data_IF_508448558049
#
_entry.id   IF_508448558049
#
_cell.length_a   1.000
_cell.length_b   1.000
_cell.length_c   1.000
_cell.angle_alpha   90.00
_cell.angle_beta   90.00
_cell.angle_gamma   90.00
#
_symmetry.space_group_name_H-M   'P 1'
#
loop_
_entity.id
_entity.type
_entity.pdbx_description
1 polymer ?
#
# COMPACT_ATOMS: atom_id res chain seq x y z
N UNK A 1 -3.78 1.59 -15.66
CA UNK A 1 -3.12 1.14 -14.57
C UNK A 1 -3.17 -0.17 -14.05
N UNK A 2 -2.64 -1.49 -14.29
CA UNK A 2 -2.80 -2.67 -13.90
C UNK A 2 -2.30 -2.88 -12.53
N UNK A 3 -2.55 -4.29 -11.99
CA UNK A 3 -2.61 -4.49 -10.57
C UNK A 3 -0.76 -5.01 -10.46
N UNK A 4 -0.70 -5.46 -11.65
CA UNK A 4 1.20 -6.11 -11.56
C UNK A 4 1.54 -4.81 -11.90
N UNK A 5 1.53 -3.75 -12.72
CA UNK A 5 1.94 -2.10 -12.84
C UNK A 5 2.26 -1.88 -11.53
N UNK A 6 1.18 -1.89 -10.29
CA UNK A 6 1.29 -1.07 -9.47
C UNK A 6 2.08 -2.03 -8.32
N UNK A 7 2.35 -3.41 -8.33
CA UNK A 7 3.29 -4.09 -7.54
C UNK A 7 4.35 -3.88 -7.75
N UNK A 8 4.92 -3.13 -8.40
CA UNK A 8 6.58 -3.20 -8.83
C UNK A 8 6.77 -1.99 -8.17
N UNK A 9 5.85 -0.92 -7.66
CA UNK A 9 6.18 0.05 -7.06
C UNK A 9 6.12 0.69 -5.37
N UNK A 10 7.06 1.06 -4.96
CA UNK A 10 7.12 0.75 -3.90
C UNK A 10 6.42 2.17 -2.62
N UNK A 11 5.48 1.77 -1.91
CA UNK A 11 4.39 2.77 -1.06
C UNK A 11 5.27 3.19 -0.21
N UNK A 12 5.18 4.94 0.05
CA UNK A 12 5.77 5.80 0.83
C UNK A 12 5.02 6.56 1.82
N UNK A 13 4.75 6.42 2.85
CA UNK A 13 4.16 7.04 3.56
C UNK A 13 4.75 8.79 4.11
N UNK A 14 4.33 9.74 2.99
CA UNK A 14 4.67 10.83 3.55
C UNK A 14 4.75 11.93 4.61
N UNK A 15 3.78 11.19 5.59
CA UNK A 15 3.79 12.14 7.31
C UNK A 15 5.14 11.59 7.80
N UNK A 16 5.39 10.04 7.33
CA UNK A 16 6.96 9.47 8.35
C UNK A 16 8.13 9.92 7.35
N UNK A 17 8.21 9.59 6.31
CA UNK A 17 8.67 9.03 5.20
C UNK A 17 9.11 7.62 5.01
N UNK A 18 8.42 6.83 5.76
CA UNK A 18 8.32 5.32 5.75
C UNK A 18 7.96 4.45 4.78
N UNK A 19 9.04 3.81 3.95
CA UNK A 19 8.37 2.31 3.14
C UNK A 19 7.47 1.74 3.53
N UNK A 20 6.42 1.61 3.29
CA UNK A 20 5.66 0.13 3.29
C UNK A 20 5.74 -1.19 3.18
N UNK A 21 6.67 -1.02 1.90
CA UNK A 21 6.68 -2.25 1.14
C UNK A 21 5.98 -1.76 -0.14
N UNK A 22 5.68 -2.98 -1.34
CA UNK A 22 5.15 -2.87 -2.85
C UNK A 22 3.42 -3.48 -1.99
N UNK A 23 3.17 -3.00 -3.40
CA UNK A 23 1.43 -3.61 -3.17
C UNK A 23 1.29 -4.80 -3.28
N UNK A 24 1.00 -5.45 -1.74
CA UNK A 24 0.60 -6.81 -2.10
C UNK A 24 -1.16 -7.39 -2.96
N UNK A 25 -2.00 -5.93 -2.38
CA UNK A 25 -3.58 -6.61 -3.21
C UNK A 25 -3.68 -5.47 -3.52
N UNK A 26 -5.36 -5.05 -4.35
CA UNK A 26 -5.61 -3.51 -4.98
C UNK A 26 -7.28 -4.14 -4.54
N UNK A 27 -7.78 -3.40 -4.18
CA UNK A 27 -9.42 -3.23 -3.72
C UNK A 27 -9.68 -2.29 -4.92
N UNK A 28 -10.64 -2.85 -6.03
CA UNK A 28 -11.45 -1.70 -6.86
C UNK A 28 -13.17 -1.37 -6.54
N UNK A 29 -13.90 -0.24 -6.74
CA UNK A 29 -14.83 0.17 -6.49
C UNK A 29 -15.41 -0.20 -8.38
N UNK A 30 -16.54 -1.42 -7.71
CA UNK A 30 -17.37 -2.11 -8.65
C UNK A 30 -18.22 -1.33 -9.99
N UNK A 31 -18.69 -0.09 -8.92
CA UNK A 31 -19.47 1.30 -9.87
C UNK A 31 -18.12 2.46 -10.50
N UNK A 32 -17.56 2.68 -10.42
CA UNK A 32 -16.38 3.50 -11.21
C UNK A 32 -15.01 2.94 -11.95
N UNK A 33 -14.89 1.72 -10.94
CA UNK A 33 -13.29 1.43 -11.22
C UNK A 33 -12.49 2.04 -10.68
N UNK A 34 -12.41 2.88 -9.71
CA UNK A 34 -11.00 3.47 -9.16
C UNK A 34 -10.79 2.39 -8.18
N UNK A 35 -9.40 3.01 -7.88
CA UNK A 35 -8.93 2.14 -6.21
C UNK A 35 -9.57 2.47 -5.38
N UNK A 36 -9.91 1.57 -4.41
CA UNK A 36 -10.80 1.75 -3.35
C UNK A 36 -10.15 1.79 -2.29
N UNK A 37 -9.12 0.41 -2.39
CA UNK A 37 -7.96 0.64 -1.14
C UNK A 37 -6.72 -0.46 -1.84
N UNK A 38 -5.91 -0.18 -1.25
CA UNK A 38 -4.52 -0.82 -1.39
C UNK A 38 -3.86 -1.87 -0.09
N UNK A 39 -3.43 -3.04 -0.39
CA UNK A 39 -2.38 -3.56 0.63
C UNK A 39 -1.18 -3.55 0.79
N UNK A 40 -0.63 -3.06 1.91
CA UNK A 40 1.01 -3.22 1.74
C UNK A 40 1.16 -3.86 2.97
N UNK A 41 2.50 -4.79 3.18
CA UNK A 41 2.71 -5.57 4.34
C UNK A 41 3.26 -4.33 5.27
N UNK A 42 3.36 -3.43 5.16
CA UNK A 42 3.73 -2.65 6.02
C UNK A 42 5.60 -2.77 6.64
N UNK A 43 5.97 -2.39 7.76
CA UNK A 43 6.69 -2.53 8.06
C UNK A 43 7.37 -4.19 8.30
N UNK A 44 8.22 -4.58 7.88
CA UNK A 44 9.21 -6.04 8.28
C UNK A 44 9.52 -6.53 9.45
N UNK A 45 9.00 -7.23 9.81
CA UNK A 45 8.92 -7.76 11.38
C UNK A 45 9.30 -9.17 11.03
N UNK A 46 10.59 -9.50 11.55
CA UNK A 46 10.73 -10.86 11.63
C UNK A 46 10.09 -11.67 12.32
N UNK A 47 9.61 -10.98 13.49
CA UNK A 47 8.82 -12.54 14.75
C UNK A 47 7.77 -12.28 13.95
N UNK A 48 6.57 -11.66 13.06
CA UNK A 48 5.58 -11.62 12.67
C UNK A 48 5.43 -12.58 11.39
N UNK A 49 6.67 -12.40 10.78
CA UNK A 49 6.89 -13.84 9.76
C UNK A 49 7.39 -15.27 10.21
N UNK A 50 7.98 -15.18 11.32
CA UNK A 50 8.28 -16.56 12.00
C UNK A 50 6.76 -16.92 12.87
N UNK A 51 6.20 -16.37 13.30
CA UNK A 51 4.61 -17.02 13.78
C UNK A 51 3.54 -16.91 12.40
N UNK A 52 3.83 -16.55 11.40
CA UNK A 52 3.09 -16.65 9.95
C UNK A 52 2.06 -15.80 10.31
N UNK A 53 1.92 -14.76 10.56
CA UNK A 53 0.46 -13.83 10.77
C UNK A 53 1.30 -12.78 9.13
N UNK A 54 -0.06 -12.84 8.45
CA UNK A 54 -0.20 -12.18 7.44
C UNK A 54 -0.63 -10.30 8.13
N UNK A 55 0.74 -9.92 8.32
CA UNK A 55 0.26 -8.42 8.69
C UNK A 55 0.27 -7.59 7.24
N UNK A 56 -1.20 -7.50 6.95
CA UNK A 56 -1.21 -6.01 5.77
C UNK A 56 -2.19 -5.24 5.98
N UNK A 57 -1.42 -4.08 6.17
CA UNK A 57 -1.80 -2.93 6.19
C UNK A 57 -2.90 -2.31 5.17
N UNK A 58 -4.03 -1.91 5.09
CA UNK A 58 -5.35 -1.56 4.12
C UNK A 58 -5.20 -0.37 4.06
N UNK A 59 -4.64 0.90 2.96
CA UNK A 59 -4.68 2.08 3.05
C UNK A 59 -5.90 2.10 2.10
N UNK A 60 -6.85 3.30 2.67
CA UNK A 60 -7.48 3.80 1.50
C UNK A 60 -7.70 4.59 0.64
N UNK A 61 -8.01 4.85 -0.46
CA UNK A 61 -7.92 5.41 -1.77
C UNK A 61 -7.76 6.36 -1.67
N UNK A 62 -8.43 7.13 -1.01
CA UNK A 62 -8.49 8.90 -0.65
C UNK A 62 -7.22 9.17 0.60
N UNK A 63 -6.49 7.93 0.57
CA UNK A 63 -4.99 8.60 1.43
C UNK A 63 -3.61 8.48 0.44
N UNK A 64 -4.07 8.07 -0.72
CA UNK A 64 -2.98 7.83 -1.92
C UNK A 64 -3.18 9.37 -2.40
N UNK A 65 -1.95 9.88 -2.15
CA UNK A 65 -1.53 11.64 -2.56
C UNK A 65 -0.94 11.56 -3.99
N UNK A 66 -0.04 10.67 -4.32
CA UNK A 66 0.13 10.67 -5.64
C UNK A 66 0.66 9.14 -6.03
N UNK A 67 0.24 8.69 -7.52
CA UNK A 67 0.76 7.42 -7.84
C UNK A 67 2.00 7.82 -9.08
N UNK A 68 3.27 7.55 -9.01
CA UNK A 68 4.30 7.83 -9.61
C UNK A 68 4.56 6.73 -10.13
N UNK A 69 6.25 7.09 -11.45
CA UNK A 69 6.60 5.63 -12.00
C UNK A 69 6.86 4.43 -11.34
N UNK A 70 7.61 4.97 -10.32
CA UNK A 70 8.59 3.70 -9.35
C UNK A 70 7.75 4.08 -8.20
N UNK A 71 7.01 5.02 -7.86
CA UNK A 71 6.70 5.03 -5.96
C UNK A 71 5.10 5.30 -6.05
N UNK A 72 4.53 5.00 -4.88
CA UNK A 72 3.15 5.15 -4.67
C UNK A 72 3.12 5.96 -2.73
N UNK A 73 3.04 7.44 -3.33
CA UNK A 73 2.77 8.53 -1.97
C UNK A 73 1.45 8.20 -1.19
N UNK A 74 1.37 7.92 -0.19
CA UNK A 74 0.48 8.16 0.41
C UNK A 74 1.09 8.69 1.97
N UNK A 75 -0.16 9.45 2.51
CA UNK A 75 -0.51 9.75 3.96
C UNK A 75 -1.67 9.53 4.69
N UNK A 76 -0.65 8.98 6.12
CA UNK A 76 -1.77 8.05 6.94
C UNK A 76 -0.72 8.69 8.70
N UNK A 77 -1.05 9.40 8.92
CA UNK A 77 -0.90 9.86 10.26
C UNK A 77 -0.69 8.91 11.58
N UNK A 78 -1.84 7.59 11.26
CA UNK A 78 -2.06 6.57 12.46
C UNK A 78 -1.16 5.22 12.25
N UNK A 79 0.16 5.72 11.28
CA UNK A 79 0.55 4.20 11.61
C UNK A 79 1.02 3.70 12.60
#
# INVERSE_FOLDING_TARGET
MSLSEMRTKDVVNTCDGRRLGKVMDIEFCEKDGMVQAIVVPGEFNMLSMLRGEKCGIVIPGNRICKIGDDVILVNIEDL
#
